data_IF_994024027101
#
_entry.id   IF_994024027101
#
_cell.length_a   1.000
_cell.length_b   1.000
_cell.length_c   1.000
_cell.angle_alpha   90.00
_cell.angle_beta   90.00
_cell.angle_gamma   90.00
#
_symmetry.space_group_name_H-M   'P 1'
#
loop_
_entity.id
_entity.type
_entity.pdbx_description
1 polymer ?
#
# COMPACT_ATOMS: atom_id res chain seq x y z
N UNK A 1 -4.05 16.01 8.54
CA UNK A 1 -3.59 15.74 7.70
C UNK A 1 -4.94 15.09 7.14
N UNK A 2 -4.52 14.67 5.50
CA UNK A 2 -5.83 14.48 4.77
C UNK A 2 -5.84 13.37 3.67
N UNK A 3 -6.59 12.47 3.85
CA UNK A 3 -6.38 11.60 3.00
C UNK A 3 -7.79 11.59 2.22
N UNK A 4 -6.55 11.57 0.42
CA UNK A 4 -7.84 11.78 -0.81
C UNK A 4 -7.70 10.97 -1.67
N UNK A 5 -8.63 10.57 -2.09
CA UNK A 5 -8.79 9.70 -3.33
C UNK A 5 -8.81 10.78 -4.94
N UNK A 6 -7.89 10.80 -5.41
CA UNK A 6 -7.94 11.18 -6.81
C UNK A 6 -7.63 11.05 -7.91
N UNK A 7 -7.79 11.26 -9.17
CA UNK A 7 -7.59 11.24 -10.45
C UNK A 7 -6.73 12.74 -10.64
N UNK A 8 -6.61 13.58 -9.80
CA UNK A 8 -5.47 14.35 -10.20
C UNK A 8 -4.16 14.44 -10.43
N UNK A 9 -3.49 14.75 -11.86
CA UNK A 9 -2.37 13.93 -12.36
C UNK A 9 -1.19 14.75 -11.51
N UNK A 10 -1.46 16.03 -11.45
CA UNK A 10 -0.93 16.44 -10.25
C UNK A 10 0.15 15.76 -9.16
N UNK A 11 -0.50 15.50 -8.20
CA UNK A 11 -1.11 14.94 -7.00
C UNK A 11 -0.42 13.51 -7.25
N UNK A 12 -0.86 12.99 -8.39
CA UNK A 12 -0.19 11.76 -8.65
C UNK A 12 1.01 11.59 -9.04
N UNK A 13 1.49 12.61 -9.82
CA UNK A 13 3.06 12.97 -9.84
C UNK A 13 3.82 13.01 -9.31
N UNK A 14 3.01 14.13 -8.07
CA UNK A 14 4.31 13.97 -6.87
C UNK A 14 4.20 12.58 -5.92
N UNK A 15 3.17 12.21 -5.86
CA UNK A 15 3.44 10.91 -5.55
C UNK A 15 4.31 9.82 -5.93
N UNK A 16 4.27 9.61 -7.03
CA UNK A 16 5.30 8.89 -8.04
C UNK A 16 6.57 9.28 -7.89
N UNK A 17 7.15 10.68 -7.64
CA UNK A 17 8.08 11.35 -6.98
C UNK A 17 8.53 10.63 -5.65
N UNK A 18 7.63 10.74 -4.70
CA UNK A 18 7.68 10.30 -3.23
C UNK A 18 8.41 8.45 -3.50
N UNK A 19 7.35 7.77 -4.41
CA UNK A 19 7.75 6.70 -4.68
C UNK A 19 8.98 6.31 -5.25
N UNK A 20 9.89 7.14 -6.24
CA UNK A 20 10.95 6.91 -6.81
C UNK A 20 12.08 7.08 -5.37
N UNK A 21 11.86 8.84 -4.87
CA UNK A 21 12.56 8.92 -3.69
C UNK A 21 13.13 7.37 -3.06
N UNK A 22 11.59 7.14 -2.40
CA UNK A 22 11.64 5.52 -1.44
C UNK A 22 12.02 4.54 -2.06
N UNK A 23 11.54 4.33 -3.28
CA UNK A 23 12.11 2.79 -3.57
C UNK A 23 13.28 2.47 -5.07
N UNK A 24 13.54 3.78 -5.39
CA UNK A 24 14.60 3.42 -6.06
C UNK A 24 16.00 4.07 -5.43
N UNK A 25 16.09 5.11 -5.10
CA UNK A 25 17.02 5.80 -4.24
C UNK A 25 17.07 5.41 -2.77
N UNK A 26 16.48 4.99 -1.75
CA UNK A 26 16.72 4.87 -0.64
C UNK A 26 16.61 3.09 -0.81
N UNK A 27 15.74 2.65 -0.93
CA UNK A 27 15.70 0.87 -0.74
C UNK A 27 16.44 0.49 -1.94
N UNK A 28 16.82 1.08 -3.13
CA UNK A 28 17.48 0.43 -4.56
C UNK A 28 16.62 -1.12 -4.59
N UNK A 29 15.21 -0.91 -4.80
CA UNK A 29 14.44 -1.83 -4.77
C UNK A 29 13.61 -1.74 -6.48
N UNK A 30 14.33 -0.75 -7.12
CA UNK A 30 13.73 -0.63 -8.54
C UNK A 30 14.46 0.23 -9.17
N UNK A 31 14.73 0.22 -10.75
CA UNK A 31 15.62 0.69 -11.65
C UNK A 31 15.54 2.35 -11.29
N UNK A 32 16.87 2.76 -11.64
CA UNK A 32 16.80 4.87 -11.92
C UNK A 32 16.24 4.67 -13.49
N UNK A 33 15.62 5.92 -13.93
CA UNK A 33 14.90 6.11 -14.72
C UNK A 33 15.00 7.83 -14.93
N UNK A 34 14.76 8.07 -16.29
CA UNK A 34 15.24 9.67 -16.22
C UNK A 34 14.14 10.32 -16.28
N UNK A 35 12.80 10.15 -15.54
CA UNK A 35 11.57 10.94 -15.56
C UNK A 35 11.63 10.94 -13.97
N UNK A 36 12.26 10.09 -13.50
CA UNK A 36 12.59 10.15 -11.63
C UNK A 36 11.05 10.43 -11.27
N UNK A 37 10.40 9.13 -11.42
CA UNK A 37 9.09 8.49 -11.14
C UNK A 37 9.41 6.92 -10.94
N UNK A 38 8.48 6.81 -10.30
CA UNK A 38 8.44 5.20 -10.07
C UNK A 38 6.79 4.85 -10.62
N UNK A 39 6.92 4.38 -11.32
CA UNK A 39 5.40 3.59 -12.04
C UNK A 39 5.69 2.24 -12.91
N UNK A 40 4.84 1.33 -12.43
CA UNK A 40 4.84 0.18 -12.89
C UNK A 40 3.25 -0.21 -13.84
N UNK A 41 3.76 -1.65 -14.57
CA UNK A 41 2.58 -2.24 -14.65
C UNK A 41 1.29 -1.83 -14.19
N UNK A 42 0.99 -2.04 -13.07
CA UNK A 42 0.05 -1.60 -12.37
C UNK A 42 -0.68 -0.28 -12.04
N UNK A 43 0.16 0.83 -12.47
CA UNK A 43 -0.46 2.08 -12.43
C UNK A 43 -1.15 2.28 -13.79
N UNK A 44 -0.57 1.54 -14.79
CA UNK A 44 -1.57 1.80 -16.14
C UNK A 44 -2.85 1.23 -16.03
N UNK A 45 -4.02 2.20 -15.98
CA UNK A 45 -5.37 1.89 -15.72
C UNK A 45 -5.90 1.37 -15.09
N UNK A 46 -7.20 1.27 -14.08
CA UNK A 46 -7.89 0.78 -13.05
C UNK A 46 -7.43 0.44 -11.74
N UNK A 47 -6.11 1.56 -11.21
CA UNK A 47 -5.70 1.42 -9.70
C UNK A 47 -6.42 2.66 -9.96
N UNK A 48 -6.62 2.82 -8.30
CA UNK A 48 -6.89 4.62 -7.59
C UNK A 48 -5.69 4.97 -6.80
N UNK A 49 -5.39 6.00 -6.71
CA UNK A 49 -4.38 6.65 -5.51
C UNK A 49 -4.78 7.51 -4.71
N UNK A 50 -4.74 7.29 -3.30
CA UNK A 50 -4.86 7.98 -2.07
C UNK A 50 -3.88 8.36 -1.91
N UNK A 51 -3.87 9.87 -1.79
CA UNK A 51 -2.80 10.45 -1.58
C UNK A 51 -2.91 11.22 -0.11
N UNK A 52 -1.96 11.08 0.74
CA UNK A 52 -2.08 11.66 1.88
C UNK A 52 -1.58 13.40 1.69
N UNK A 53 -2.00 14.25 2.62
CA UNK A 53 -1.68 15.51 2.29
C UNK A 53 -1.95 16.13 3.67
N UNK A 54 -0.54 17.20 3.82
CA UNK A 54 -0.28 17.75 5.23
C UNK A 54 0.10 19.45 4.25
N UNK A 55 -0.52 20.46 5.06
CA UNK A 55 -0.49 21.91 4.94
C UNK A 55 -0.23 21.97 3.36
N UNK A 56 -1.19 21.11 2.31
CA UNK A 56 -1.68 21.07 0.91
C UNK A 56 -0.18 20.97 0.37
N UNK A 57 0.53 20.37 0.63
CA UNK A 57 1.33 19.73 0.11
C UNK A 57 1.07 17.95 0.02
N UNK A 58 1.33 17.16 -1.03
CA UNK A 58 1.09 15.64 -0.88
C UNK A 58 2.67 14.89 -0.09
N UNK A 59 2.48 14.58 0.79
CA UNK A 59 3.59 13.65 1.50
C UNK A 59 3.64 11.89 1.59
N UNK A 60 2.92 11.50 0.67
CA UNK A 60 2.76 10.16 1.02
C UNK A 60 1.26 9.79 0.30
N UNK A 61 1.44 8.59 -0.21
CA UNK A 61 -0.04 7.83 -0.50
C UNK A 61 0.17 6.09 -0.57
N UNK A 62 -0.93 5.58 -1.41
CA UNK A 62 -1.27 4.16 -1.92
C UNK A 62 -2.01 4.00 -2.33
N UNK A 63 -1.41 3.08 -3.54
CA UNK A 63 -2.33 2.56 -4.98
C UNK A 63 -2.83 1.65 -4.17
N UNK A 64 -3.91 1.66 -5.13
CA UNK A 64 -5.50 0.97 -4.48
C UNK A 64 -5.85 -0.19 -6.41
N UNK A 65 -5.96 -1.23 -5.91
CA UNK A 65 -6.20 -2.11 -6.92
C UNK A 65 -7.45 -2.72 -7.01
N UNK A 66 -8.19 -2.76 -7.99
CA UNK A 66 -9.88 -3.20 -7.56
C UNK A 66 -9.53 -4.34 -8.49
N UNK A 67 -9.44 -5.63 -7.83
CA UNK A 67 -9.65 -6.73 -8.61
C UNK A 67 -11.10 -7.56 -9.31
N UNK A 68 -11.96 -6.45 -9.68
CA UNK A 68 -13.39 -6.71 -10.22
C UNK A 68 -12.51 -6.15 -11.34
N UNK A 69 -11.43 -5.16 -11.89
CA UNK A 69 -11.22 -3.98 -12.81
C UNK A 69 -9.80 -5.00 -13.37
N UNK A 70 -8.46 -5.25 -12.29
CA UNK A 70 -7.70 -5.84 -13.02
C UNK A 70 -7.13 -7.16 -12.10
N UNK A 71 -6.14 -7.38 -12.56
CA UNK A 71 -5.26 -8.46 -11.77
C UNK A 71 -4.63 -7.96 -10.47
N UNK A 72 -4.42 -8.34 -9.68
CA UNK A 72 -3.59 -7.89 -8.48
C UNK A 72 -2.46 -8.17 -8.10
N UNK A 73 -1.70 -7.24 -7.90
CA UNK A 73 0.06 -8.15 -7.86
C UNK A 73 0.22 -9.26 -7.14
N UNK A 74 -0.25 -9.10 -5.97
CA UNK A 74 -0.02 -10.08 -4.97
C UNK A 74 -0.55 -11.93 -5.23
N UNK A 75 -1.13 -11.47 -6.61
CA UNK A 75 -1.59 -13.10 -7.52
C UNK A 75 -0.52 -13.48 -8.09
N UNK A 76 0.80 -12.82 -8.05
CA UNK A 76 2.21 -13.02 -8.70
C UNK A 76 2.57 -13.96 -7.64
N UNK A 77 2.05 -14.07 -6.72
CA UNK A 77 3.16 -14.45 -5.07
C UNK A 77 2.50 -15.23 -4.38
N UNK A 78 1.03 -15.79 -4.53
CA UNK A 78 0.38 -16.46 -3.77
C UNK A 78 0.64 -18.33 -3.93
N UNK A 79 0.52 -18.94 -2.52
CA UNK A 79 0.00 -20.11 -2.45
C UNK A 79 -0.84 -20.60 -3.49
N UNK A 80 -0.72 -22.10 -3.81
CA UNK A 80 -1.64 -22.25 -4.68
C UNK A 80 -3.41 -22.79 -4.11
N UNK A 81 -3.20 -23.09 -2.93
CA UNK A 81 -4.44 -23.29 -2.30
C UNK A 81 -5.32 -21.77 -2.15
N UNK A 82 -4.30 -20.44 -2.46
CA UNK A 82 -4.84 -19.32 -2.06
C UNK A 82 -5.05 -18.16 -3.58
N UNK A 83 -4.94 -18.88 -4.57
CA UNK A 83 -5.04 -18.69 -6.01
C UNK A 83 -6.05 -17.85 -6.70
N UNK A 84 -7.28 -18.63 -6.18
CA UNK A 84 -8.54 -17.83 -5.67
C UNK A 84 -8.89 -17.14 -4.91
N UNK A 85 -8.58 -15.59 -4.93
CA UNK A 85 -8.93 -14.85 -4.19
C UNK A 85 -10.60 -14.57 -4.62
N UNK A 86 -11.23 -13.45 -3.49
CA UNK A 86 -12.68 -13.25 -3.80
C UNK A 86 -12.72 -11.83 -5.59
N UNK A 87 -13.33 -12.13 -5.51
CA UNK A 87 -14.04 -11.12 -6.63
C UNK A 87 -13.97 -9.69 -6.07
N UNK A 88 -14.56 -9.46 -4.85
CA UNK A 88 -14.93 -8.29 -4.20
C UNK A 88 -14.22 -8.03 -3.41
N UNK A 89 -12.54 -7.55 -4.12
CA UNK A 89 -11.51 -7.62 -3.00
C UNK A 89 -10.70 -6.48 -3.76
N UNK A 90 -9.91 -5.52 -2.58
CA UNK A 90 -8.39 -5.02 -3.46
C UNK A 90 -7.14 -5.21 -2.90
N UNK A 91 -6.42 -4.60 -3.42
CA UNK A 91 -5.08 -4.73 -2.87
C UNK A 91 -4.49 -3.26 -2.67
N UNK A 92 -4.07 -3.20 -1.43
CA UNK A 92 -3.39 -1.68 -1.00
C UNK A 92 -1.72 -1.88 -1.33
N UNK A 93 -1.18 -1.13 -2.52
CA UNK A 93 -0.25 -1.26 -2.38
C UNK A 93 0.91 -0.30 -2.73
N UNK A 94 2.12 0.27 -2.57
CA UNK A 94 3.15 1.42 -2.66
C UNK A 94 2.83 2.25 -1.69
N UNK A 95 2.33 1.87 -0.30
CA UNK A 95 2.54 2.49 0.51
C UNK A 95 3.50 3.13 1.15
N UNK A 96 3.80 4.82 0.95
CA UNK A 96 4.94 5.56 1.51
C UNK A 96 4.84 6.96 1.63
N UNK A 97 5.42 7.42 2.51
CA UNK A 97 5.70 8.72 3.43
C UNK A 97 6.80 9.17 2.89
N UNK A 98 7.27 10.64 2.14
CA UNK A 98 7.91 11.32 2.25
C UNK A 98 9.19 11.24 3.04
N UNK A 99 10.18 10.59 3.18
CA UNK A 99 11.44 11.41 4.37
C UNK A 99 11.46 12.46 4.76
N UNK A 100 10.62 13.67 4.16
CA UNK A 100 11.27 15.00 5.07
C UNK A 100 10.21 14.54 6.31
N UNK A 101 9.22 14.04 6.06
CA UNK A 101 7.77 13.96 7.42
C UNK A 101 8.48 12.61 8.13
N UNK A 102 9.65 12.58 8.47
CA UNK A 102 10.24 11.59 9.59
C UNK A 102 9.31 11.31 10.88
N UNK A 103 8.35 10.65 10.54
CA UNK A 103 7.34 10.43 11.77
C UNK A 103 8.23 9.37 13.08
N UNK A 104 8.34 10.15 14.18
CA UNK A 104 8.64 9.38 15.63
C UNK A 104 7.70 7.89 15.51
N UNK A 105 8.04 6.85 16.13
CA UNK A 105 7.55 5.84 16.45
C UNK A 105 5.84 6.30 16.80
N UNK A 106 5.55 6.59 17.69
CA UNK A 106 4.14 6.87 18.24
C UNK A 106 3.50 7.67 16.87
N UNK A 107 3.68 8.81 15.94
CA UNK A 107 3.46 9.32 14.93
C UNK A 107 3.13 8.27 14.07
N UNK A 108 4.12 7.02 13.86
CA UNK A 108 3.84 6.38 12.76
C UNK A 108 3.07 5.22 13.62
N UNK A 109 2.98 4.41 14.39
CA UNK A 109 1.66 4.36 15.15
C UNK A 109 0.12 4.71 15.04
N UNK A 110 -0.01 5.91 15.01
CA UNK A 110 -1.03 6.57 15.12
C UNK A 110 -1.55 6.75 13.54
N UNK A 111 -0.78 7.46 12.82
CA UNK A 111 -0.67 7.24 11.26
C UNK A 111 -1.36 6.03 10.50
N UNK A 112 -0.38 4.94 11.06
CA UNK A 112 -1.32 3.46 10.97
C UNK A 112 -2.37 3.14 10.95
N UNK A 113 -2.64 3.35 12.23
CA UNK A 113 -4.30 3.30 12.65
C UNK A 113 -5.48 4.14 12.07
N UNK A 114 -4.68 5.29 11.74
CA UNK A 114 -5.93 6.24 11.10
C UNK A 114 -5.87 5.82 9.49
N UNK A 115 -4.90 5.48 8.85
CA UNK A 115 -4.87 5.24 7.68
C UNK A 115 -5.39 3.88 7.59
N UNK A 116 -5.53 2.52 8.33
CA UNK A 116 -6.98 1.46 8.26
C UNK A 116 -7.94 2.29 8.70
N UNK A 117 -7.90 2.92 9.68
CA UNK A 117 -9.73 3.44 9.64
C UNK A 117 -10.17 3.99 8.67
N UNK A 118 -9.48 4.48 8.04
CA UNK A 118 -9.57 5.22 6.23
C UNK A 118 -9.84 4.06 5.29
N UNK A 119 -9.36 3.13 4.71
CA UNK A 119 -9.12 2.19 4.25
C UNK A 119 -10.57 1.29 4.37
N UNK A 120 -9.93 0.41 5.70
CA UNK A 120 -11.16 -0.19 5.75
C UNK A 120 -12.80 0.72 5.32
N UNK A 121 -12.82 1.71 5.82
CA UNK A 121 -14.00 2.30 5.78
C UNK A 121 -14.12 2.65 4.54
N UNK A 122 -13.37 3.14 3.29
CA UNK A 122 -13.74 3.92 2.45
C UNK A 122 -13.50 2.07 1.63
N UNK A 123 -13.30 1.15 1.75
CA UNK A 123 -13.29 -0.30 1.25
C UNK A 123 -14.63 -0.63 1.22
N UNK A 124 -14.96 -0.52 2.51
CA UNK A 124 -16.31 -1.31 2.57
C UNK A 124 -17.22 -0.46 1.88
N UNK A 125 -17.26 0.92 1.62
CA UNK A 125 -18.19 1.68 0.98
C UNK A 125 -18.24 1.63 -0.43
N UNK A 126 -16.91 1.28 -1.02
CA UNK A 126 -17.14 0.69 -2.61
C UNK A 126 -17.09 -0.84 -2.52
N UNK A 127 -17.67 -1.46 -1.64
CA UNK A 127 -18.26 -2.71 -1.61
C UNK A 127 -17.02 -3.83 -1.71
N UNK A 128 -16.19 -3.72 -1.08
CA UNK A 128 -14.92 -4.56 -1.08
C UNK A 128 -15.08 -5.25 0.39
N UNK A 129 -14.93 -6.39 0.25
CA UNK A 129 -15.54 -7.68 1.72
C UNK A 129 -13.54 -8.34 1.68
N UNK A 130 -12.58 -7.76 1.36
CA UNK A 130 -11.11 -8.50 1.42
C UNK A 130 -10.16 -7.45 1.06
N UNK A 131 -9.12 -7.26 1.90
CA UNK A 131 -8.09 -6.21 1.55
C UNK A 131 -6.81 -7.15 1.80
N UNK A 132 -5.77 -6.93 0.53
CA UNK A 132 -4.36 -7.71 0.13
C UNK A 132 -3.30 -6.47 0.40
N UNK A 133 -2.51 -7.24 1.08
CA UNK A 133 -1.20 -6.55 0.08
C UNK A 133 0.09 -7.60 0.49
N UNK A 134 1.38 -6.86 -0.55
CA UNK A 134 2.45 -7.59 -0.08
C UNK A 134 3.16 -6.32 0.95
N UNK A 135 3.40 -7.16 1.99
CA UNK A 135 3.79 -5.86 3.01
C UNK A 135 5.40 -6.63 3.07
N UNK A 136 6.34 -5.70 4.36
CA UNK A 136 7.73 -6.09 4.65
C UNK A 136 7.18 -6.81 6.19
N UNK A 137 7.74 -7.86 6.56
CA UNK A 137 7.37 -8.86 7.63
C UNK A 137 7.77 -8.32 8.68
N UNK A 138 8.43 -7.12 8.77
CA UNK A 138 8.71 -6.01 10.22
C UNK A 138 7.50 -4.92 10.45
N UNK A 139 6.89 -4.76 9.49
CA UNK A 139 5.55 -3.78 9.09
C UNK A 139 4.69 -4.96 9.67
N UNK A 140 4.62 -5.88 9.07
CA UNK A 140 3.29 -6.80 9.21
C UNK A 140 3.35 -7.20 11.06
N UNK A 141 4.65 -7.31 11.55
CA UNK A 141 4.12 -7.72 12.91
C UNK A 141 4.04 -6.08 13.97
N UNK A 142 4.86 -4.90 13.77
CA UNK A 142 4.49 -3.50 13.86
C UNK A 142 2.57 -3.28 13.76
N UNK A 143 1.93 -3.86 12.58
CA UNK A 143 0.64 -3.40 12.26
C UNK A 143 -0.02 -4.29 13.42
N UNK A 144 0.25 -5.62 13.57
CA UNK A 144 -0.53 -6.10 14.67
C UNK A 144 -0.11 -5.96 16.54
N UNK A 145 0.80 -5.01 16.48
CA UNK A 145 1.02 -4.11 17.68
C UNK A 145 0.06 -3.23 17.74
N UNK A 146 -0.09 -2.18 16.86
CA UNK A 146 -0.69 -1.06 16.81
C UNK A 146 -2.24 -0.71 16.28
N UNK A 147 -3.21 -2.18 15.98
CA UNK A 147 -3.71 -2.43 15.61
C UNK A 147 -4.51 -3.26 16.22
N UNK A 148 -5.31 -4.10 17.32
CA UNK A 148 -5.22 -5.34 17.60
C UNK A 148 -6.81 -5.52 16.84
N UNK A 149 -7.26 -4.91 16.46
CA UNK A 149 -8.53 -5.19 15.34
C UNK A 149 -8.17 -5.49 14.19
N UNK A 150 -7.24 -5.28 13.18
CA UNK A 150 -6.78 -5.96 12.21
C UNK A 150 -6.05 -7.27 12.46
N UNK A 151 -6.85 -8.00 12.10
CA UNK A 151 -6.44 -9.24 11.21
C UNK A 151 -5.52 -9.44 10.28
N UNK A 152 -4.53 -10.27 10.06
CA UNK A 152 -3.66 -10.40 8.97
C UNK A 152 -3.12 -11.46 8.66
N UNK A 153 -3.29 -12.57 7.95
CA UNK A 153 -2.96 -14.10 7.46
C UNK A 153 -2.42 -13.85 6.10
N UNK A 154 -1.06 -14.34 6.82
CA UNK A 154 -0.37 -14.70 5.26
C UNK A 154 -0.44 -15.46 4.37
N UNK A 155 -0.79 -15.80 2.82
CA UNK A 155 -1.21 -16.15 2.38
C UNK A 155 -0.47 -16.50 0.82
N UNK A 156 0.86 -16.46 1.08
CA UNK A 156 1.47 -16.42 0.21
C UNK A 156 3.58 -16.60 0.54
N UNK A 157 4.12 -17.05 -0.76
CA UNK A 157 5.51 -17.86 -0.27
C UNK A 157 6.16 -15.52 0.62
N UNK A 158 7.28 -16.05 0.69
CA UNK A 158 8.43 -15.11 1.14
C UNK A 158 9.20 -15.26 -0.27
N UNK A 159 8.60 -14.20 -1.45
CA UNK A 159 9.44 -14.02 -2.43
C UNK A 159 10.31 -13.16 -3.16
N UNK A 160 10.36 -11.98 -2.09
CA UNK A 160 11.09 -10.84 -2.75
C UNK A 160 11.97 -10.15 -1.28
N UNK A 161 13.22 -10.02 -1.64
CA UNK A 161 13.70 -9.14 0.00
C UNK A 161 13.77 -7.64 -0.76
N UNK A 162 13.48 -6.56 -0.16
CA UNK A 162 13.52 -5.09 -0.18
C UNK A 162 14.39 -4.31 0.29
N UNK A 163 15.72 -4.24 -0.06
CA UNK A 163 16.53 -4.05 0.66
C UNK A 163 16.73 -4.98 2.29
N UNK A 164 16.66 -4.39 3.41
CA UNK A 164 16.98 -5.48 4.95
C UNK A 164 15.54 -5.98 5.21
N UNK A 165 14.85 -6.14 4.35
CA UNK A 165 13.93 -7.14 4.85
C UNK A 165 12.95 -7.68 3.63
N UNK A 166 11.88 -8.77 4.09
CA UNK A 166 11.14 -9.75 3.48
C UNK A 166 9.78 -9.20 3.39
N UNK A 167 9.11 -9.69 2.29
CA UNK A 167 7.89 -8.91 1.50
C UNK A 167 7.32 -10.47 1.70
N UNK A 168 5.83 -10.24 2.47
CA UNK A 168 4.61 -11.27 2.47
C UNK A 168 3.48 -11.41 1.76
N UNK A 169 3.16 -11.42 0.74
CA UNK A 169 1.25 -11.71 0.94
C UNK A 169 0.52 -12.05 2.34
N UNK A 170 -0.33 -10.47 1.83
CA UNK A 170 -0.99 -10.89 3.16
C UNK A 170 -2.43 -10.45 2.81
N UNK A 171 -3.63 -11.13 3.66
CA UNK A 171 -4.36 -10.90 3.69
C UNK A 171 -5.24 -10.04 4.96
N UNK A 172 -5.89 -8.71 4.71
CA UNK A 172 -6.41 -8.32 6.08
C UNK A 172 -7.59 -8.34 6.00
N UNK A 173 -8.17 -8.08 7.61
CA UNK A 173 -9.52 -8.31 7.59
C UNK A 173 -9.83 -6.95 9.49
N UNK A 174 -10.68 -6.77 9.62
CA UNK A 174 -10.95 -5.64 10.93
C UNK A 174 -11.87 -6.54 11.45
N UNK A 175 -11.65 -6.82 12.60
CA UNK A 175 -12.28 -7.47 13.80
C UNK A 175 -13.72 -6.57 13.70
N UNK A 176 -15.17 -7.23 13.47
CA UNK A 176 -16.21 -6.45 14.48
C UNK A 176 -15.95 -5.81 15.52
#
# INVERSE_FOLDING_TARGET
>A
MQFILTNDPAMINAYFRIRYERYVEEMQAEPENEERLEKDKYDANNCCHYIIMYDKQVIGGCRLIDRRRARLPVEDFLFPQHSNLPLNCVELSRFTISREYHLNVFQKIMFQREFNDYIFSVGTQLGFSSFFANIIVACARLQRLVDPRVEMKIIGNKNFRLGAGELIPVKFSKKA
#
